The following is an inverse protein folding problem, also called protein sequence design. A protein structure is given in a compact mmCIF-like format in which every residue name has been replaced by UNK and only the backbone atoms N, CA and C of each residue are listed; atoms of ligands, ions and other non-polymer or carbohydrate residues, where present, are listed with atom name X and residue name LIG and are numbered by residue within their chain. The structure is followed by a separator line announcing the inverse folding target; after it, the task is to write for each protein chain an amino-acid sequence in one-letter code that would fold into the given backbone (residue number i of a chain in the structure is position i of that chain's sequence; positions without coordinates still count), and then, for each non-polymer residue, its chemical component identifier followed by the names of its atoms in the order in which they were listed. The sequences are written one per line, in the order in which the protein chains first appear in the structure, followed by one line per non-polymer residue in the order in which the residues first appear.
data_IF_186645420005
#
_entry.id   IF_186645420005
#
_cell.length_a   1.000
_cell.length_b   1.000
_cell.length_c   1.000
_cell.angle_alpha   90.00
_cell.angle_beta   90.00
_cell.angle_gamma   90.00
#
_symmetry.space_group_name_H-M   'P 1'
#
loop_
_entity.id
_entity.type
_entity.pdbx_description
1 polymer ?
#
# COMPACT_ATOMS: atom_id res chain seq x y z
N UNK A 1 10.52 -21.03 0.14
CA UNK A 1 10.50 -19.49 0.79
C UNK A 1 9.01 -20.05 1.21
N UNK A 2 7.93 -20.61 0.81
CA UNK A 2 7.08 -21.16 1.17
C UNK A 2 6.69 -22.37 2.54
N UNK A 3 7.92 -22.63 2.30
CA UNK A 3 7.96 -24.06 3.50
C UNK A 3 8.71 -23.59 5.10
N UNK A 4 9.33 -22.24 4.99
CA UNK A 4 9.99 -22.15 6.18
C UNK A 4 8.97 -20.98 7.15
N UNK A 5 7.54 -20.31 6.15
CA UNK A 5 6.55 -19.45 7.12
C UNK A 5 5.51 -20.96 8.27
N UNK A 6 5.68 -21.78 8.03
CA UNK A 6 4.97 -23.30 8.95
C UNK A 6 5.47 -23.65 10.08
N UNK A 7 7.10 -22.65 10.08
CA UNK A 7 8.00 -23.60 11.44
C UNK A 7 8.74 -22.14 11.96
N UNK A 8 8.54 -20.85 11.66
CA UNK A 8 8.57 -19.66 12.59
C UNK A 8 7.96 -19.79 13.91
N UNK A 9 8.07 -20.24 14.89
CA UNK A 9 7.37 -20.21 15.95
C UNK A 9 7.22 -19.17 17.31
N UNK A 10 7.35 -17.68 16.76
CA UNK A 10 7.37 -17.25 17.56
C UNK A 10 6.74 -15.69 16.92
N UNK A 11 5.23 -15.43 18.05
CA UNK A 11 4.07 -14.39 18.14
C UNK A 11 4.93 -13.07 17.44
N UNK A 12 6.16 -13.10 18.00
CA UNK A 12 6.66 -11.53 18.07
C UNK A 12 6.82 -11.23 16.34
N UNK A 13 7.57 -12.33 15.55
CA UNK A 13 7.78 -12.41 14.54
C UNK A 13 6.45 -11.45 13.61
N UNK A 14 5.80 -12.61 13.64
CA UNK A 14 4.45 -12.36 12.69
C UNK A 14 3.90 -10.93 12.63
N UNK A 15 4.06 -10.58 14.37
CA UNK A 15 3.41 -9.33 14.64
C UNK A 15 4.78 -8.39 13.96
N UNK A 16 5.48 -8.19 14.32
CA UNK A 16 6.32 -7.22 13.99
C UNK A 16 6.19 -6.68 11.89
N UNK A 17 6.28 -8.24 11.78
CA UNK A 17 6.17 -8.43 9.79
C UNK A 17 4.79 -7.94 9.68
N UNK A 18 3.75 -8.08 10.11
CA UNK A 18 2.13 -7.02 10.03
C UNK A 18 2.74 -5.92 9.94
N UNK A 19 2.90 -5.44 11.46
CA UNK A 19 3.06 -4.04 11.56
C UNK A 19 4.17 -3.35 10.49
N UNK A 20 5.71 -3.80 10.09
CA UNK A 20 5.98 -3.07 9.00
C UNK A 20 5.29 -3.35 7.52
N UNK A 21 4.41 -4.25 7.34
CA UNK A 21 3.52 -3.76 6.29
C UNK A 21 2.55 -3.31 6.34
N UNK A 22 1.99 -3.02 7.29
CA UNK A 22 1.24 -2.08 7.72
C UNK A 22 1.46 -0.39 7.27
N UNK A 23 2.83 -0.44 8.10
CA UNK A 23 3.27 0.99 7.85
C UNK A 23 3.73 1.06 6.38
N UNK A 24 4.64 0.32 5.76
CA UNK A 24 4.90 0.50 4.51
C UNK A 24 3.47 0.71 3.41
N UNK A 25 2.24 0.57 4.16
CA UNK A 25 0.78 0.62 2.80
C UNK A 25 0.27 1.92 3.52
N UNK A 26 0.47 2.14 4.82
CA UNK A 26 0.49 3.58 5.32
C UNK A 26 1.40 4.61 3.98
N UNK A 27 2.50 4.49 4.33
CA UNK A 27 3.76 5.21 3.59
C UNK A 27 3.21 5.34 2.25
N UNK A 28 3.37 4.28 1.85
CA UNK A 28 2.77 4.26 0.02
C UNK A 28 1.02 4.88 -0.25
N UNK A 29 0.39 4.97 0.76
CA UNK A 29 -0.97 5.69 0.20
C UNK A 29 -0.76 7.45 0.49
N UNK A 30 0.31 7.87 1.51
CA UNK A 30 0.66 9.28 1.30
C UNK A 30 1.24 9.74 -0.34
N UNK A 31 2.64 8.81 -0.53
CA UNK A 31 2.72 8.95 -1.41
C UNK A 31 2.01 9.29 -2.45
N UNK A 32 1.56 8.06 -2.99
CA UNK A 32 -0.03 7.74 -3.92
C UNK A 32 -0.51 9.15 -3.74
N UNK A 33 -0.85 9.63 -3.03
CA UNK A 33 -1.70 10.85 -2.82
C UNK A 33 -1.73 11.99 -2.91
N UNK A 34 -0.40 12.14 -3.00
CA UNK A 34 0.43 13.60 -3.25
C UNK A 34 0.93 13.10 -4.87
N UNK A 35 1.64 12.44 -5.50
CA UNK A 35 2.18 12.00 -6.36
C UNK A 35 0.39 11.60 -7.56
N UNK A 36 -0.21 11.11 -6.70
CA UNK A 36 -1.51 11.24 -8.14
C UNK A 36 -2.06 12.70 -7.79
N UNK A 37 -2.24 13.23 -7.44
CA UNK A 37 -3.16 14.34 -7.55
C UNK A 37 -1.99 15.48 -7.72
N UNK A 38 -0.70 15.49 -7.78
CA UNK A 38 0.25 16.88 -8.06
C UNK A 38 0.83 16.37 -9.62
N UNK A 39 1.26 14.97 -9.60
CA UNK A 39 1.79 14.64 -11.25
C UNK A 39 1.26 14.01 -11.86
N UNK A 40 0.34 13.37 -11.37
CA UNK A 40 -0.34 12.15 -12.81
C UNK A 40 -1.99 13.54 -12.86
N UNK A 41 -2.86 14.04 -12.40
CA UNK A 41 -3.92 14.12 -12.19
C UNK A 41 -3.86 15.70 -13.04
N UNK A 42 -2.94 16.54 -13.25
CA UNK A 42 -2.29 17.59 -14.30
C UNK A 42 -2.19 16.92 -15.54
N UNK A 43 -1.78 15.87 -15.71
CA UNK A 43 -1.36 15.39 -17.20
C UNK A 43 -2.12 14.60 -17.57
N UNK A 44 -3.04 13.65 -16.73
CA UNK A 44 -4.29 12.71 -17.56
C UNK A 44 -5.68 13.41 -17.13
N UNK A 45 -6.04 13.91 -18.60
CA UNK A 45 -7.46 13.97 -18.25
C UNK A 45 -8.69 13.25 -17.69
N UNK A 46 -8.48 11.66 -18.22
CA UNK A 46 -9.02 10.69 -17.31
C UNK A 46 -9.10 10.31 -15.83
N UNK A 47 -8.03 11.01 -15.31
CA UNK A 47 -8.05 10.35 -13.70
C UNK A 47 -8.78 11.44 -13.16
N UNK A 48 -9.00 11.05 -11.70
CA UNK A 48 -10.32 11.73 -10.89
C UNK A 48 -8.93 12.56 -9.65
N UNK A 49 -8.96 13.58 -9.38
CA UNK A 49 -8.19 13.71 -8.03
C UNK A 49 -8.89 12.71 -6.70
N UNK A 50 -7.85 12.57 -5.94
CA UNK A 50 -8.19 11.63 -4.76
C UNK A 50 -8.29 12.91 -3.34
N UNK A 51 -9.68 12.70 -3.15
CA UNK A 51 -10.24 13.63 -1.95
C UNK A 51 -9.99 13.48 -1.01
N UNK A 52 -10.01 11.96 -0.58
CA UNK A 52 -9.78 11.32 0.71
C UNK A 52 -8.29 10.76 0.77
N UNK A 53 -7.61 10.37 2.29
CA UNK A 53 -7.30 9.20 2.95
C UNK A 53 -7.54 7.92 2.36
N UNK A 54 -8.82 7.45 2.70
CA UNK A 54 -9.14 6.60 2.25
C UNK A 54 -9.12 5.90 1.05
N UNK A 55 -9.99 6.73 -0.34
CA UNK A 55 -9.21 6.57 -1.02
C UNK A 55 -8.44 6.18 -1.67
N UNK A 56 -7.36 7.07 -1.77
CA UNK A 56 -5.87 6.92 -1.53
C UNK A 56 -5.42 5.43 -0.89
N UNK A 57 -5.97 5.13 0.43
CA UNK A 57 -5.86 3.80 0.76
C UNK A 57 -6.33 2.90 -0.22
N UNK A 58 -7.53 2.47 -0.39
CA UNK A 58 -8.05 1.95 -1.21
C UNK A 58 -7.28 1.47 -2.67
N UNK A 59 -7.03 3.04 -2.96
CA UNK A 59 -6.28 2.96 -4.39
C UNK A 59 -4.86 2.12 -4.32
N UNK A 60 -4.00 2.51 -3.43
CA UNK A 60 -2.79 1.94 -2.78
C UNK A 60 -2.59 0.28 -2.92
N UNK A 61 -3.62 0.14 -1.81
CA UNK A 61 -4.02 -1.04 -1.43
C UNK A 61 -4.36 -2.57 -2.92
N UNK A 62 -5.10 -1.75 -3.86
CA UNK A 62 -5.65 -2.56 -5.34
C UNK A 62 -4.57 -2.11 -6.16
N UNK A 63 -3.53 -1.44 -5.73
CA UNK A 63 -2.39 -1.44 -6.38
C UNK A 63 -1.38 -2.66 -6.44
N UNK A 64 -0.97 -2.21 -5.44
CA UNK A 64 0.02 -3.37 -4.62
C UNK A 64 -0.86 -5.04 -4.97
N UNK A 65 -1.83 -5.24 -4.83
CA UNK A 65 -2.24 -6.42 -5.59
C UNK A 65 -2.31 -6.56 -6.60
N UNK A 66 -2.53 -5.91 -7.42
CA UNK A 66 -2.47 -6.24 -8.82
C UNK A 66 -1.10 -6.01 -9.23
N UNK A 67 -0.08 -5.79 -8.73
CA UNK A 67 1.48 -6.03 -8.89
C UNK A 67 1.60 -7.23 -8.45
N UNK A 68 0.47 -8.27 -7.61
CA UNK A 68 1.54 -9.36 -7.07
C UNK A 68 2.40 -9.34 -5.69
N UNK A 69 2.45 -7.99 -5.08
CA UNK A 69 3.26 -8.39 -3.85
C UNK A 69 2.01 -8.63 -2.76
#
# INVERSE_FOLDING_TARGET
MFKEIVKAENKSDMLTELLVFVLNVLIATFILRVAWNRALVPHISALKPIKTMLDAFFLALSINILKGV
#
